data_IF_511295200179
#
_entry.id   IF_511295200179
#
_cell.length_a   1.000
_cell.length_b   1.000
_cell.length_c   1.000
_cell.angle_alpha   90.00
_cell.angle_beta   90.00
_cell.angle_gamma   90.00
#
_symmetry.space_group_name_H-M   'P 1'
#
loop_
_entity.id
_entity.type
_entity.pdbx_description
1 polymer ?
#
# COMPACT_ATOMS: atom_id res chain seq x y z
N UNK A 1 -20.80 -1.09 -15.37
CA UNK A 1 -20.55 -2.04 -14.09
C UNK A 1 -19.31 -0.65 -13.37
N UNK A 2 -19.15 -0.30 -12.44
CA UNK A 2 -18.59 0.91 -11.73
C UNK A 2 -16.96 0.03 -11.99
N UNK A 3 -15.98 0.57 -12.38
CA UNK A 3 -14.02 0.23 -12.30
C UNK A 3 -13.73 0.93 -11.23
N UNK A 4 -14.33 1.33 -10.13
CA UNK A 4 -13.98 1.45 -9.06
C UNK A 4 -14.63 1.00 -7.95
N UNK A 5 -14.27 0.65 -6.59
CA UNK A 5 -14.30 -0.39 -5.00
C UNK A 5 -13.82 0.69 -4.20
N UNK A 6 -13.97 0.26 -3.20
CA UNK A 6 -13.70 0.88 -1.71
C UNK A 6 -13.31 -0.68 -0.25
N UNK A 7 -12.76 -0.80 0.38
CA UNK A 7 -12.84 -1.57 1.46
C UNK A 7 -12.49 -0.82 2.74
N UNK A 8 -13.28 -1.21 3.78
CA UNK A 8 -12.89 -0.59 5.28
C UNK A 8 -13.08 -1.36 5.93
N UNK A 9 -11.95 -0.88 7.07
CA UNK A 9 -11.62 -1.69 8.64
C UNK A 9 -12.72 -0.71 9.63
N UNK A 10 -13.84 -1.45 9.96
CA UNK A 10 -14.51 -0.81 10.98
C UNK A 10 -14.78 -1.30 12.31
N UNK A 11 -15.03 -0.46 13.53
CA UNK A 11 -14.84 -0.77 15.13
C UNK A 11 -15.82 0.10 15.48
N UNK A 12 -16.71 -0.71 16.28
CA UNK A 12 -17.49 -0.22 16.63
C UNK A 12 -19.27 0.15 15.70
N UNK A 13 -20.32 0.63 16.59
CA UNK A 13 -21.25 0.66 15.55
C UNK A 13 -21.33 2.11 14.57
N UNK A 14 -21.96 2.05 13.46
CA UNK A 14 -22.25 2.74 12.82
C UNK A 14 -22.86 4.15 13.44
N UNK A 15 -22.59 5.22 13.43
CA UNK A 15 -23.46 6.18 13.82
C UNK A 15 -24.47 6.89 12.57
N UNK A 16 -25.64 7.59 12.94
CA UNK A 16 -26.29 7.94 12.09
C UNK A 16 -25.82 9.63 12.10
N UNK A 17 -24.22 9.64 12.59
CA UNK A 17 -23.89 10.93 12.26
C UNK A 17 -23.99 11.30 10.56
N UNK A 18 -22.89 12.18 9.92
CA UNK A 18 -22.90 12.97 8.71
C UNK A 18 -21.33 12.11 8.65
N UNK A 19 -20.65 11.59 9.56
CA UNK A 19 -19.47 10.91 9.56
C UNK A 19 -19.75 9.31 10.27
N UNK A 20 -19.21 8.61 9.25
CA UNK A 20 -19.06 7.31 9.89
C UNK A 20 -17.81 6.97 10.94
N UNK A 21 -18.18 7.16 11.78
CA UNK A 21 -16.89 7.25 12.93
C UNK A 21 -16.40 5.42 13.39
N UNK A 22 -17.22 4.45 13.11
CA UNK A 22 -16.71 3.77 12.88
C UNK A 22 -15.62 2.89 11.77
N UNK A 23 -15.31 3.71 10.67
CA UNK A 23 -14.56 3.53 10.00
C UNK A 23 -12.85 3.81 10.27
N UNK A 24 -11.83 2.97 10.70
CA UNK A 24 -10.56 2.84 11.28
C UNK A 24 -9.55 3.10 9.92
N UNK A 25 -9.70 2.13 8.85
CA UNK A 25 -8.84 2.30 7.80
C UNK A 25 -9.71 2.21 6.29
N UNK A 26 -9.34 2.48 5.48
CA UNK A 26 -9.87 2.80 4.03
C UNK A 26 -9.17 2.25 2.89
N UNK A 27 -9.44 1.23 2.04
CA UNK A 27 -8.64 1.71 0.57
C UNK A 27 -9.97 1.55 -0.11
N UNK A 28 -9.50 2.83 -1.80
CA UNK A 28 -10.31 2.57 -2.60
C UNK A 28 -9.03 1.90 -3.80
N UNK A 29 -10.00 1.57 -4.62
CA UNK A 29 -9.21 0.82 -5.56
C UNK A 29 -10.08 0.89 -7.14
N UNK A 30 -9.66 0.75 -8.01
CA UNK A 30 -10.04 0.63 -9.51
C UNK A 30 -9.51 -0.24 -10.29
N UNK A 31 -9.67 -0.42 -11.66
CA UNK A 31 -9.27 -1.84 -12.77
C UNK A 31 -8.52 -0.54 -13.50
N UNK A 32 -6.72 -1.29 -14.33
CA UNK A 32 -6.00 -0.70 -14.74
C UNK A 32 -7.09 -0.37 -16.16
N UNK A 33 -6.80 0.74 -16.76
CA UNK A 33 -7.74 0.98 -18.26
C UNK A 33 -7.04 0.50 -19.64
N UNK A 34 -6.29 -0.28 -19.34
CA UNK A 34 -4.69 -0.97 -20.75
C UNK A 34 -4.58 -2.27 -20.41
N UNK A 35 -4.72 -2.77 -19.05
CA UNK A 35 -4.70 -4.33 -18.56
C UNK A 35 -6.01 -4.46 -18.02
N UNK A 36 -6.88 -5.78 -18.42
CA UNK A 36 -8.15 -5.75 -17.44
C UNK A 36 -7.41 -6.89 -16.49
N UNK A 37 -6.42 -7.71 -16.57
CA UNK A 37 -5.79 -8.04 -15.62
C UNK A 37 -5.34 -7.65 -13.84
N UNK A 38 -4.88 -6.50 -13.91
CA UNK A 38 -4.71 -5.14 -13.15
C UNK A 38 -5.57 -4.82 -12.56
N UNK A 39 -5.40 -4.67 -10.82
CA UNK A 39 -6.12 -3.94 -10.08
C UNK A 39 -5.51 -2.93 -9.67
N UNK A 40 -5.56 -1.38 -9.24
CA UNK A 40 -4.95 -0.71 -8.48
C UNK A 40 -5.69 -0.15 -7.60
N UNK A 41 -5.04 -0.24 -6.22
CA UNK A 41 -5.21 0.90 -5.07
C UNK A 41 -4.43 1.99 -5.00
N UNK A 42 -5.58 2.75 -4.75
CA UNK A 42 -5.65 4.67 -5.24
C UNK A 42 -5.23 5.36 -4.22
N UNK A 43 -5.76 4.84 -2.78
CA UNK A 43 -5.64 5.95 -1.49
C UNK A 43 -6.04 4.79 -0.10
N UNK A 44 -5.31 4.57 0.31
CA UNK A 44 -4.71 3.69 1.94
C UNK A 44 -4.77 4.93 2.59
N UNK A 45 -5.76 4.82 3.49
CA UNK A 45 -5.62 5.36 4.66
C UNK A 45 -6.26 4.66 5.68
N UNK A 46 -5.40 5.68 6.99
CA UNK A 46 -5.79 4.89 8.20
C UNK A 46 -6.62 5.89 9.26
N UNK A 47 -7.23 5.80 10.37
CA UNK A 47 -7.56 6.80 11.03
C UNK A 47 -6.40 7.15 12.49
N UNK A 48 -5.80 8.29 12.43
CA UNK A 48 -4.68 8.66 13.20
C UNK A 48 -4.18 7.85 14.32
N UNK A 49 -5.48 8.01 15.64
CA UNK A 49 -5.56 7.42 16.38
C UNK A 49 -5.20 5.56 16.43
N UNK A 50 -5.37 5.44 15.51
CA UNK A 50 -5.04 3.67 14.87
C UNK A 50 -3.60 3.35 14.13
N UNK A 51 -3.17 4.52 13.79
CA UNK A 51 -1.69 4.03 12.99
C UNK A 51 -0.55 3.60 13.38
N UNK A 52 -0.03 2.79 13.01
CA UNK A 52 1.04 1.91 13.70
C UNK A 52 0.51 0.63 14.01
N UNK A 53 -1.25 0.49 14.10
CA UNK A 53 -1.37 -0.97 14.37
C UNK A 53 -1.63 -2.12 13.33
N UNK A 54 -0.71 -1.77 12.33
CA UNK A 54 -0.80 -2.64 10.73
C UNK A 54 -2.04 -2.82 10.21
N UNK A 55 -3.03 -2.25 10.65
CA UNK A 55 -4.51 -1.56 9.22
C UNK A 55 -4.41 -1.83 8.18
N UNK A 56 -3.47 -0.41 7.74
CA UNK A 56 -3.08 -0.77 6.18
C UNK A 56 -2.99 -1.55 5.40
N UNK A 57 -1.50 -2.40 5.83
CA UNK A 57 -0.81 -3.38 4.94
C UNK A 57 -2.27 -4.71 5.27
N UNK A 58 -3.00 -4.81 6.38
CA UNK A 58 -3.65 -6.14 6.45
C UNK A 58 -4.81 -5.81 5.55
N UNK A 59 -5.51 -4.41 5.46
CA UNK A 59 -6.81 -4.51 4.18
C UNK A 59 -5.59 -4.14 2.95
N UNK A 60 -4.67 -3.87 2.54
CA UNK A 60 -4.33 -3.78 1.59
C UNK A 60 -4.47 -5.37 0.79
N UNK A 61 -3.67 -6.61 1.90
CA UNK A 61 -3.54 -7.72 1.77
C UNK A 61 -5.09 -8.08 1.29
N UNK A 62 -5.97 -8.18 2.42
CA UNK A 62 -7.29 -8.48 2.12
C UNK A 62 -8.14 -7.73 0.99
N UNK A 63 -7.90 -6.76 0.35
CA UNK A 63 -8.22 -6.51 -1.29
C UNK A 63 -8.02 -7.65 -1.92
N UNK A 64 -6.43 -7.73 -2.07
CA UNK A 64 -5.53 -8.53 -2.94
C UNK A 64 -5.97 -9.93 -3.10
N UNK A 65 -6.49 -10.65 -1.83
CA UNK A 65 -7.43 -11.60 -1.68
C UNK A 65 -8.02 -11.54 -2.59
N UNK A 66 -9.33 -10.66 -2.25
CA UNK A 66 -10.44 -10.38 -2.91
C UNK A 66 -10.50 -9.90 -4.38
N UNK A 67 -9.39 -9.43 -4.94
CA UNK A 67 -9.20 -9.21 -6.09
C UNK A 67 -8.67 -10.92 -6.72
N UNK A 68 -7.99 -11.51 -6.50
CA UNK A 68 -7.76 -12.66 -6.92
C UNK A 68 -9.00 -13.73 -7.13
N UNK A 69 -9.85 -13.59 -5.92
CA UNK A 69 -11.08 -14.42 -6.58
C UNK A 69 -11.80 -13.80 -7.30
N UNK A 70 -11.82 -12.49 -7.85
CA UNK A 70 -12.48 -11.96 -9.04
C UNK A 70 -11.57 -12.19 -10.59
N UNK A 71 -10.53 -12.99 -10.21
CA UNK A 71 -9.33 -13.32 -11.16
C UNK A 71 -8.31 -11.94 -11.27
N UNK A 72 -8.05 -10.93 -11.44
CA UNK A 72 -7.30 -10.08 -11.44
C UNK A 72 -6.23 -11.05 -10.90
N UNK A 73 -4.83 -10.96 -11.71
CA UNK A 73 -3.41 -11.72 -11.77
C UNK A 73 -2.36 -10.52 -11.15
N UNK A 74 -2.46 -9.26 -11.11
CA UNK A 74 -1.57 -8.46 -10.40
C UNK A 74 -2.54 -7.33 -9.83
N UNK A 75 -2.15 -6.79 -8.85
CA UNK A 75 -2.21 -5.75 -8.20
C UNK A 75 -1.19 -4.40 -7.75
N UNK A 76 -1.62 -3.29 -8.23
CA UNK A 76 -0.61 -2.08 -8.30
C UNK A 76 -0.92 -1.20 -7.38
N UNK A 77 0.27 -0.58 -7.10
CA UNK A 77 -0.24 0.98 -5.98
C UNK A 77 0.83 1.47 -6.48
N UNK A 78 0.40 3.01 -6.29
CA UNK A 78 1.65 4.01 -6.32
C UNK A 78 1.82 4.66 -4.84
N UNK A 79 2.86 4.73 -4.30
CA UNK A 79 3.22 5.17 -3.23
C UNK A 79 4.34 6.22 -2.79
N UNK A 80 3.88 7.38 -2.17
CA UNK A 80 4.26 8.89 -2.48
C UNK A 80 5.53 8.89 -0.91
N UNK A 81 5.28 8.10 -0.14
CA UNK A 81 5.90 8.30 1.18
C UNK A 81 6.65 6.92 1.46
N UNK A 82 8.27 7.02 2.53
CA UNK A 82 8.53 6.17 2.80
C UNK A 82 8.25 5.12 3.91
N UNK A 83 6.93 5.66 4.69
CA UNK A 83 6.33 4.60 5.59
C UNK A 83 4.98 3.80 4.77
N UNK A 84 4.55 4.80 3.82
CA UNK A 84 3.53 3.80 2.71
C UNK A 84 3.88 2.09 2.21
N UNK A 85 5.34 2.91 1.65
CA UNK A 85 6.29 1.88 0.94
C UNK A 85 6.60 0.80 1.67
N UNK A 86 7.23 0.82 3.08
CA UNK A 86 7.91 0.11 4.29
C UNK A 86 6.41 -1.16 4.25
N UNK A 87 5.17 -0.36 4.38
CA UNK A 87 3.76 -0.97 4.45
C UNK A 87 3.34 -2.05 3.29
N UNK A 88 3.76 -1.18 2.43
CA UNK A 88 3.13 -2.05 1.00
C UNK A 88 4.34 -3.62 0.73
N UNK A 89 5.06 -2.97 1.25
CA UNK A 89 6.57 -4.57 1.54
C UNK A 89 6.07 -5.51 2.50
N UNK A 90 5.33 -5.34 3.75
CA UNK A 90 4.45 -5.84 4.68
C UNK A 90 3.06 -6.81 3.73
N UNK A 91 2.48 -6.22 3.10
CA UNK A 91 1.48 -6.70 2.11
C UNK A 91 2.49 -7.35 1.08
N UNK A 92 2.99 -7.78 1.28
CA UNK A 92 3.65 -8.96 0.13
C UNK A 92 4.04 -7.97 -1.32
N UNK A 93 3.86 -6.87 -1.51
CA UNK A 93 4.08 -6.33 -2.57
C UNK A 93 5.72 -5.80 -2.61
N UNK A 94 6.46 -5.68 -4.20
CA UNK A 94 7.59 -5.06 -4.00
C UNK A 94 8.06 -4.00 -5.01
N UNK A 95 8.87 -2.99 -5.28
CA UNK A 95 9.35 -1.97 -5.80
C UNK A 95 9.42 -2.63 -7.28
N UNK A 96 8.64 -1.94 -8.65
CA UNK A 96 8.82 -2.41 -10.10
C UNK A 96 10.59 -1.69 -10.45
N UNK A 97 10.67 -0.12 -9.50
CA UNK A 97 11.71 0.66 -10.55
C UNK A 97 11.42 1.31 -11.12
N UNK A 98 10.10 1.40 -11.30
CA UNK A 98 9.11 2.25 -11.87
C UNK A 98 8.58 3.47 -10.70
N UNK A 99 8.97 4.76 -11.61
CA UNK A 99 7.57 5.83 -10.73
C UNK A 99 6.85 6.71 -11.75
N UNK A 100 5.80 7.49 -11.15
CA UNK A 100 4.66 8.01 -12.00
C UNK A 100 4.95 8.83 -12.00
N UNK A 101 4.20 10.03 -12.89
CA UNK A 101 4.50 11.67 -13.02
C UNK A 101 4.57 12.34 -11.83
N UNK A 102 4.23 11.55 -10.40
CA UNK A 102 4.20 12.59 -9.21
C UNK A 102 5.36 12.26 -8.11
N UNK A 103 6.02 11.63 -8.68
CA UNK A 103 7.40 11.07 -7.90
C UNK A 103 6.54 9.61 -7.30
N UNK A 104 5.89 9.02 -7.54
CA UNK A 104 5.35 8.06 -6.57
C UNK A 104 5.72 6.49 -7.05
N UNK A 105 6.41 5.84 -5.91
CA UNK A 105 6.96 4.49 -6.51
C UNK A 105 6.13 3.61 -6.79
N UNK A 106 5.79 2.97 -7.95
CA UNK A 106 5.11 1.64 -8.03
C UNK A 106 5.37 0.34 -8.01
N UNK A 107 4.93 -0.11 -6.87
CA UNK A 107 4.55 -1.49 -6.16
C UNK A 107 3.90 -1.92 -6.64
N UNK A 108 3.98 -3.33 -6.53
CA UNK A 108 3.73 -4.30 -7.46
C UNK A 108 3.32 -5.76 -6.73
N UNK A 109 2.34 -6.49 -6.65
CA UNK A 109 1.95 -8.39 -6.38
C UNK A 109 1.70 -8.96 -7.16
N UNK A 110 1.49 -10.25 -7.79
CA UNK A 110 0.54 -11.00 -8.31
C UNK A 110 -0.33 -11.34 -6.81
N UNK A 111 -1.59 -11.29 -7.62
CA UNK A 111 -2.62 -11.51 -6.82
C UNK A 111 -2.52 -12.74 -5.88
N UNK A 112 -2.28 -13.98 -6.30
CA UNK A 112 -2.29 -15.39 -6.00
C UNK A 112 -0.82 -15.75 -5.24
N UNK A 113 -0.25 -14.74 -4.81
CA UNK A 113 1.16 -15.24 -4.04
C UNK A 113 1.78 -13.33 -3.99
N UNK A 114 2.59 -13.13 -2.80
CA UNK A 114 3.46 -12.14 -2.45
C UNK A 114 4.74 -12.13 -3.33
N UNK A 115 4.84 -10.45 -3.79
CA UNK A 115 5.99 -10.34 -5.10
C UNK A 115 7.52 -10.93 -4.76
N UNK A 116 8.08 -11.27 -5.58
CA UNK A 116 9.56 -11.08 -5.45
C UNK A 116 10.39 -10.11 -4.69
N UNK A 117 10.96 -10.77 -3.73
CA UNK A 117 11.45 -9.68 -2.76
C UNK A 117 12.87 -9.75 -2.68
N UNK A 118 13.51 -8.86 -3.19
CA UNK A 118 15.52 -8.24 -2.98
C UNK A 118 15.40 -7.28 -2.09
N UNK A 119 16.58 -7.73 -1.01
CA UNK A 119 17.02 -6.35 -0.04
C UNK A 119 17.72 -5.69 -1.28
N UNK A 120 18.08 -5.89 -2.67
CA UNK A 120 18.58 -4.47 -3.16
C UNK A 120 17.24 -4.42 -3.97
N UNK A 121 16.47 -4.71 -4.27
CA UNK A 121 15.03 -3.98 -4.99
C UNK A 121 14.49 -2.72 -3.51
N UNK A 122 14.27 -3.36 -2.09
CA UNK A 122 13.80 -2.25 -1.44
C UNK A 122 14.78 -1.63 -0.97
N UNK A 123 15.61 -1.37 -0.84
CA UNK A 123 17.05 -0.61 -0.54
C UNK A 123 16.55 0.91 -1.44
N UNK A 124 16.73 0.12 -2.77
CA UNK A 124 16.28 0.74 -4.12
C UNK A 124 16.00 1.75 -4.03
N UNK A 125 14.78 1.66 -3.36
CA UNK A 125 13.10 2.35 -3.50
C UNK A 125 13.17 3.26 -2.43
N UNK A 126 13.78 3.15 -1.22
CA UNK A 126 14.13 4.23 -0.18
C UNK A 126 14.98 4.45 -0.69
N UNK A 127 16.04 4.85 -1.44
CA UNK A 127 16.99 5.45 -1.64
C UNK A 127 16.80 6.61 -2.74
N UNK A 128 15.11 6.44 -3.96
CA UNK A 128 14.11 7.89 -3.99
C UNK A 128 13.91 8.69 -2.88
N UNK A 129 13.26 8.10 -1.98
CA UNK A 129 13.24 8.97 -1.16
C UNK A 129 14.02 10.05 -0.83
N UNK A 130 15.14 9.29 -0.26
CA UNK A 130 16.51 10.30 0.12
C UNK A 130 16.94 11.31 -0.42
N UNK A 131 16.40 11.44 -1.99
CA UNK A 131 16.63 12.64 -3.06
C UNK A 131 15.46 13.81 -3.10
N UNK A 132 14.43 13.69 -1.94
CA UNK A 132 13.66 14.59 -2.05
C UNK A 132 13.58 15.53 -0.98
N UNK A 133 12.54 16.39 -1.07
CA UNK A 133 12.33 17.23 0.38
C UNK A 133 11.53 16.24 1.82
N UNK A 134 12.20 16.17 2.44
CA UNK A 134 11.55 15.12 3.62
C UNK A 134 11.31 15.80 5.41
N UNK A 135 9.88 15.36 5.60
CA UNK A 135 9.99 15.60 6.82
C UNK A 135 10.95 15.33 7.68
N UNK A 136 11.05 15.32 9.15
CA UNK A 136 12.23 15.03 9.77
C UNK A 136 11.74 13.57 10.55
N UNK A 137 10.19 13.64 10.60
CA UNK A 137 10.37 11.85 10.61
C UNK A 137 10.69 10.94 9.85
N UNK A 138 10.12 11.31 8.22
CA UNK A 138 10.63 11.05 7.18
C UNK A 138 12.63 10.34 7.01
N UNK A 139 12.90 11.46 7.22
CA UNK A 139 14.42 11.38 7.61
C UNK A 139 14.75 10.47 8.48
N UNK A 140 14.56 10.59 9.44
CA UNK A 140 14.49 9.81 10.93
C UNK A 140 14.25 7.89 10.21
N UNK A 141 12.96 7.88 9.63
CA UNK A 141 12.62 6.55 9.39
C UNK A 141 13.28 6.11 8.16
N UNK A 142 13.92 6.48 7.36
CA UNK A 142 14.88 6.48 6.05
C UNK A 142 16.13 6.38 6.66
N UNK A 143 16.85 6.79 7.78
CA UNK A 143 18.19 6.80 8.22
C UNK A 143 18.02 4.91 8.89
N UNK A 144 16.98 4.81 10.54
CA UNK A 144 16.51 3.77 10.59
C UNK A 144 16.86 2.56 9.68
N UNK A 145 16.20 2.62 8.36
CA UNK A 145 15.91 1.72 7.38
C UNK A 145 17.47 1.55 6.64
N UNK A 146 18.81 2.60 6.81
CA UNK A 146 19.84 2.26 6.02
C UNK A 146 20.27 1.02 6.23
N UNK A 147 20.81 -0.09 5.27
CA UNK A 147 21.38 -1.29 5.65
C UNK A 147 20.50 -2.43 6.00
N UNK A 148 18.85 -2.18 5.95
CA UNK A 148 18.26 -3.03 6.43
C UNK A 148 17.63 -3.68 5.40
N UNK A 149 17.08 -5.32 5.79
CA UNK A 149 16.11 -6.16 4.59
C UNK A 149 14.71 -5.62 4.27
N UNK A 150 14.26 -5.78 3.45
CA UNK A 150 12.42 -5.87 3.61
C UNK A 150 11.92 -6.58 4.85
N UNK A 151 11.19 -5.99 5.27
CA UNK A 151 10.65 -6.18 6.68
C UNK A 151 10.06 -7.51 6.25
N UNK A 152 9.69 -8.35 7.68
CA UNK A 152 8.52 -9.50 7.71
C UNK A 152 7.35 -9.24 6.86
N UNK A 153 6.43 -9.90 6.12
CA UNK A 153 5.33 -10.01 5.70
C UNK A 153 4.40 -10.22 6.69
N UNK A 154 3.06 -9.05 6.95
CA UNK A 154 2.42 -8.71 8.12
C UNK A 154 1.13 -10.45 7.73
N UNK A 155 1.20 -10.79 8.67
CA UNK A 155 0.01 -11.85 8.98
C UNK A 155 -1.34 -11.80 8.52
#
# INVERSE_FOLDING_TARGET
MSNTGKAVVREGESTDGEFDDSVVAAVAFNADRTDPETLWLRYVTVRDDRRGEGLGPRLCRFVVERAAARGYERVRIAVNNPFAYEALYRAGFAFTGEETGIAELVLERPAHAPAERSTARYRAGLDQYRKRDLSEDERAFLERKRGEEPPALSD
#
